data_IF_867553380962
#
_entry.id   IF_867553380962
#
_cell.length_a   1.000
_cell.length_b   1.000
_cell.length_c   1.000
_cell.angle_alpha   90.00
_cell.angle_beta   90.00
_cell.angle_gamma   90.00
#
_symmetry.space_group_name_H-M   'P 1'
#
loop_
_entity.id
_entity.type
_entity.pdbx_description
1 polymer ?
#
# COMPACT_ATOMS: atom_id res chain seq x y z
N UNK A 1 -0.25 -8.10 -18.03
CA UNK A 1 0.38 -9.55 -17.14
C UNK A 1 -0.40 -9.14 -15.34
N UNK A 2 -1.26 -10.19 -15.15
CA UNK A 2 -1.41 -10.15 -13.83
C UNK A 2 -0.43 -10.43 -12.95
N UNK A 3 0.00 -9.30 -12.01
CA UNK A 3 1.26 -9.71 -11.08
C UNK A 3 0.61 -10.80 -10.37
N UNK A 4 1.71 -11.88 -10.13
CA UNK A 4 1.82 -13.16 -9.15
C UNK A 4 1.50 -12.65 -7.72
N UNK A 5 0.49 -13.06 -7.14
CA UNK A 5 0.04 -13.21 -6.02
C UNK A 5 0.71 -13.59 -5.07
N UNK A 6 1.07 -12.76 -3.72
CA UNK A 6 1.90 -13.06 -2.92
C UNK A 6 1.25 -13.95 -1.97
N UNK A 7 1.39 -14.90 -1.74
CA UNK A 7 0.85 -16.25 -0.76
C UNK A 7 0.96 -15.47 0.69
N UNK A 8 -0.35 -15.84 1.71
CA UNK A 8 0.21 -15.07 3.18
C UNK A 8 1.27 -16.04 3.78
N UNK A 9 1.56 -16.99 3.78
CA UNK A 9 3.08 -17.66 3.90
C UNK A 9 4.27 -16.70 3.77
N UNK A 10 3.97 -16.23 2.49
CA UNK A 10 5.10 -15.45 2.38
C UNK A 10 4.93 -14.02 2.76
N UNK A 11 3.75 -13.67 2.56
CA UNK A 11 3.79 -11.91 3.07
C UNK A 11 3.08 -11.46 4.24
N UNK A 12 2.75 -12.50 5.87
CA UNK A 12 2.61 -12.32 6.61
C UNK A 12 3.99 -12.47 7.22
N UNK A 13 5.12 -13.46 6.97
CA UNK A 13 6.00 -13.44 7.38
C UNK A 13 7.28 -11.71 6.96
N UNK A 14 6.94 -11.31 5.94
CA UNK A 14 7.79 -10.48 5.87
C UNK A 14 7.06 -8.94 6.09
N UNK A 15 5.62 -8.73 6.03
CA UNK A 15 5.17 -7.50 7.11
C UNK A 15 5.62 -7.73 8.34
N UNK A 16 5.79 -8.91 9.13
CA UNK A 16 6.45 -8.78 10.50
C UNK A 16 7.89 -8.52 10.56
N UNK A 17 8.53 -8.68 10.01
CA UNK A 17 9.91 -8.71 9.71
C UNK A 17 10.20 -7.04 9.09
N UNK A 18 9.32 -6.32 8.47
CA UNK A 18 9.31 -5.19 8.17
C UNK A 18 9.41 -4.45 9.63
N UNK A 19 7.94 -4.87 10.33
CA UNK A 19 7.65 -4.19 11.33
C UNK A 19 8.94 -4.14 12.43
N UNK A 20 9.37 -5.06 12.70
CA UNK A 20 10.61 -5.43 13.65
C UNK A 20 11.45 -4.98 13.95
N UNK A 21 11.94 -4.71 11.91
CA UNK A 21 13.45 -4.46 11.61
C UNK A 21 13.24 -2.93 11.61
N UNK A 22 12.05 -1.95 11.07
CA UNK A 22 11.99 -0.82 10.67
C UNK A 22 12.52 -0.13 9.27
N UNK A 23 13.30 1.09 9.32
CA UNK A 23 14.35 0.92 8.93
C UNK A 23 15.31 0.29 8.39
N UNK A 24 15.42 -0.30 9.27
CA UNK A 24 16.94 -1.61 8.94
C UNK A 24 16.39 -2.89 8.36
N UNK A 25 15.11 -3.18 8.00
CA UNK A 25 14.78 -3.91 7.04
C UNK A 25 15.30 -4.04 5.47
N UNK A 26 15.47 -5.36 5.23
CA UNK A 26 16.29 -5.67 4.01
C UNK A 26 15.11 -4.55 2.66
N UNK A 27 15.80 -4.40 1.49
CA UNK A 27 15.18 -4.01 0.71
C UNK A 27 13.68 -5.38 0.00
N UNK A 28 14.06 -6.44 -0.30
CA UNK A 28 13.64 -7.23 -0.24
C UNK A 28 11.97 -7.73 0.46
N UNK A 29 12.51 -7.46 1.83
CA UNK A 29 11.69 -7.43 3.00
C UNK A 29 10.25 -6.51 3.12
N UNK A 30 11.14 -5.21 2.69
CA UNK A 30 9.81 -4.26 2.70
C UNK A 30 9.27 -4.34 1.30
N UNK A 31 9.62 -4.44 -0.68
CA UNK A 31 9.05 -5.02 -1.32
C UNK A 31 7.94 -5.96 -1.60
N UNK A 32 8.18 -7.15 -0.10
CA UNK A 32 7.22 -8.02 0.09
C UNK A 32 6.38 -7.40 0.50
N UNK A 33 6.60 -7.13 2.00
CA UNK A 33 5.34 -6.31 2.81
C UNK A 33 4.95 -5.36 1.96
N UNK A 34 5.37 -4.38 1.64
CA UNK A 34 4.27 -3.36 0.95
C UNK A 34 3.29 -4.05 -0.35
N UNK A 35 3.91 -4.84 -0.98
CA UNK A 35 3.07 -5.20 -2.12
C UNK A 35 2.65 -6.55 -1.53
N UNK A 36 2.27 -7.08 -0.57
CA UNK A 36 1.22 -8.45 -0.30
C UNK A 36 0.43 -6.96 0.38
N UNK A 37 0.27 -5.97 1.33
CA UNK A 37 -0.47 -5.35 1.81
C UNK A 37 -1.47 -4.51 0.93
N UNK A 38 -0.49 -4.14 -0.20
CA UNK A 38 -1.47 -3.65 -1.72
C UNK A 38 -1.94 -4.31 -1.57
N UNK A 39 -1.99 -5.55 -2.11
CA UNK A 39 -2.72 -6.76 -2.88
C UNK A 39 -3.84 -6.81 -1.66
N UNK A 40 -3.65 -7.05 -0.37
CA UNK A 40 -4.83 -7.42 0.51
C UNK A 40 -5.99 -6.43 0.75
N UNK A 41 -5.12 -4.62 0.35
CA UNK A 41 -6.22 -3.10 0.12
C UNK A 41 -7.13 -3.82 -1.36
N UNK A 42 -6.27 -4.08 -2.67
CA UNK A 42 -7.27 -4.08 -3.31
C UNK A 42 -8.39 -5.49 -3.27
N UNK A 43 -7.82 -6.32 -2.61
CA UNK A 43 -8.31 -7.54 -2.46
C UNK A 43 -10.22 -7.18 -1.86
N UNK A 44 -9.86 -6.67 -0.79
CA UNK A 44 -10.58 -5.84 0.57
C UNK A 44 -11.57 -4.75 -0.11
N UNK A 45 -11.04 -4.22 -1.05
CA UNK A 45 -11.56 -2.91 -1.73
C UNK A 45 -11.56 -2.78 -3.24
N UNK A 46 -12.60 -3.66 -3.40
CA UNK A 46 -12.34 -3.92 -5.21
C UNK A 46 -12.57 -2.80 -5.75
N UNK A 47 -12.35 -2.34 -7.26
CA UNK A 47 -12.51 -1.14 -7.76
C UNK A 47 -11.67 -0.58 -8.46
N UNK A 48 -11.66 0.54 -9.37
CA UNK A 48 -10.82 1.61 -10.44
C UNK A 48 -10.54 3.20 -9.88
N UNK A 49 -11.39 3.31 -8.81
CA UNK A 49 -11.74 4.63 -8.49
C UNK A 49 -10.69 5.10 -7.65
N UNK A 50 -9.89 4.45 -6.34
CA UNK A 50 -8.93 5.63 -5.95
C UNK A 50 -7.14 4.66 -6.56
N UNK A 51 -6.27 5.21 -6.80
CA UNK A 51 -4.81 4.83 -7.13
C UNK A 51 -3.95 4.98 -5.73
N UNK A 52 -3.92 3.93 -4.96
CA UNK A 52 -2.79 3.89 -3.55
C UNK A 52 -1.27 3.56 -4.37
N UNK A 53 -0.14 4.63 -3.92
CA UNK A 53 0.93 4.35 -4.98
C UNK A 53 1.73 4.21 -3.42
N UNK A 54 3.10 3.28 -3.49
CA UNK A 54 3.85 3.21 -2.61
C UNK A 54 5.29 3.21 -3.18
N UNK A 55 6.14 3.77 -3.63
CA UNK A 55 6.94 4.14 -4.22
C UNK A 55 8.26 3.54 -3.75
N UNK A 56 9.15 3.09 -3.98
CA UNK A 56 9.55 2.44 -5.21
C UNK A 56 8.52 1.06 -5.31
N UNK A 57 8.20 0.30 -4.67
CA UNK A 57 7.34 -1.24 -4.82
C UNK A 57 6.34 -1.19 -5.20
N UNK A 58 5.37 -0.60 -5.32
CA UNK A 58 4.04 -0.59 -6.45
C UNK A 58 3.03 0.43 -6.17
N UNK A 59 2.29 -0.25 -7.08
CA UNK A 59 0.82 0.88 -6.79
C UNK A 59 -0.28 0.01 -7.09
N UNK A 60 -1.74 -0.11 -6.46
CA UNK A 60 -3.08 -0.51 -6.88
C UNK A 60 -4.45 0.28 -7.20
N UNK A 61 -4.82 -0.18 -7.62
CA UNK A 61 -6.16 0.65 -8.00
C UNK A 61 -7.39 -0.29 -7.02
N UNK A 62 -8.23 0.88 -6.06
CA UNK A 62 -9.01 -0.12 -5.11
C UNK A 62 -10.67 0.66 -5.38
N UNK A 63 -11.37 0.54 -4.54
CA UNK A 63 -12.62 1.34 -4.46
C UNK A 63 -13.45 1.65 -5.89
N UNK A 64 -14.66 0.93 -5.66
CA UNK A 64 -15.84 1.05 -6.81
C UNK A 64 -16.08 2.76 -6.63
N UNK A 65 -16.30 2.80 -7.85
CA UNK A 65 -17.00 4.46 -8.28
C UNK A 65 -17.25 4.24 -9.74
N UNK A 66 -17.79 5.62 -10.00
CA UNK A 66 -17.28 5.87 -11.74
C UNK A 66 -16.41 5.72 -12.01
N UNK A 67 -16.08 5.09 -13.15
CA UNK A 67 -15.14 5.70 -13.80
C UNK A 67 -14.50 6.55 -14.55
N UNK A 68 -13.12 6.95 -13.96
CA UNK A 68 -12.40 8.19 -14.36
C UNK A 68 -12.80 8.40 -16.00
N UNK A 69 -13.36 10.09 -16.51
CA UNK A 69 -13.42 10.16 -17.70
C UNK A 69 -12.08 10.63 -18.36
N UNK A 70 -11.40 10.53 -19.16
CA UNK A 70 -10.30 11.21 -19.72
C UNK A 70 -9.68 12.72 -19.29
N UNK A 71 -9.37 12.99 -18.31
CA UNK A 71 -8.64 14.63 -17.74
C UNK A 71 -8.94 14.58 -16.41
N UNK A 72 -9.41 13.69 -15.95
CA UNK A 72 -8.97 13.82 -14.17
C UNK A 72 -9.05 12.16 -13.63
N UNK A 73 -7.97 11.66 -13.09
CA UNK A 73 -8.11 10.83 -11.80
C UNK A 73 -7.95 11.42 -10.27
N UNK A 74 -8.81 12.27 -9.77
CA UNK A 74 -8.01 13.44 -9.07
C UNK A 74 -8.22 11.86 -7.54
N UNK A 75 -7.84 10.73 -7.18
CA UNK A 75 -8.10 10.08 -6.19
C UNK A 75 -6.55 9.66 -6.02
N UNK A 76 -5.77 10.03 -6.44
CA UNK A 76 -4.76 9.21 -6.15
C UNK A 76 -3.77 9.33 -4.65
N UNK A 77 -3.70 8.60 -3.81
CA UNK A 77 -3.01 8.69 -2.25
C UNK A 77 -1.53 8.16 -2.66
N UNK A 78 -0.63 9.09 -2.23
CA UNK A 78 0.90 8.47 -2.40
C UNK A 78 1.70 8.58 -0.69
N UNK A 79 2.51 7.76 -0.58
CA UNK A 79 2.84 7.75 0.71
C UNK A 79 4.37 6.63 0.27
N UNK A 80 5.12 7.06 1.93
CA UNK A 80 6.69 6.54 1.45
C UNK A 80 6.04 4.64 1.93
N UNK A 81 7.08 3.94 1.86
CA UNK A 81 6.95 2.19 2.35
C UNK A 81 6.53 2.17 4.22
N UNK A 82 7.24 2.99 4.83
CA UNK A 82 7.44 2.77 6.29
C UNK A 82 6.01 3.38 6.67
N UNK A 83 5.52 4.39 6.02
CA UNK A 83 3.94 5.10 6.43
C UNK A 83 3.06 4.30 6.06
N UNK A 84 3.06 3.19 4.74
CA UNK A 84 1.90 2.87 4.09
C UNK A 84 1.97 1.20 5.16
N UNK A 85 2.99 0.65 5.70
CA UNK A 85 3.39 -0.61 6.16
C UNK A 85 2.30 0.23 7.97
N UNK A 86 2.51 1.06 8.22
CA UNK A 86 2.29 1.38 9.57
C UNK A 86 0.46 2.00 9.70
N UNK A 87 -0.04 2.16 8.33
CA UNK A 87 -0.95 2.42 8.09
C UNK A 87 -1.79 0.96 8.10
N UNK A 88 -1.47 0.52 7.39
CA UNK A 88 -1.99 -1.16 6.98
C UNK A 88 -1.96 -2.26 8.22
N UNK A 89 -0.96 -1.88 9.49
CA UNK A 89 -0.99 -2.70 10.49
C UNK A 89 -1.43 -2.14 11.80
N UNK A 90 -2.27 -0.70 11.56
CA UNK A 90 -2.73 0.00 12.76
C UNK A 90 -1.58 0.67 13.96
N UNK A 91 0.00 0.72 13.05
CA UNK A 91 0.52 1.48 13.97
C UNK A 91 0.89 3.15 13.95
N UNK A 92 -0.18 3.48 12.84
CA UNK A 92 -0.65 4.73 12.64
C UNK A 92 -1.64 5.01 12.33
N UNK A 93 -2.39 6.20 12.51
CA UNK A 93 -3.72 6.36 11.84
C UNK A 93 -3.91 7.85 10.36
N UNK A 94 -4.73 7.47 9.87
CA UNK A 94 -4.83 7.93 8.30
C UNK A 94 -4.55 9.46 8.36
N UNK A 95 -5.19 10.51 9.61
CA UNK A 95 -5.07 11.79 10.04
C UNK A 95 -3.99 12.27 10.17
N UNK A 96 -3.42 11.65 11.26
CA UNK A 96 -1.92 11.64 11.54
C UNK A 96 -0.90 11.44 10.49
N UNK A 97 -1.20 10.44 9.26
CA UNK A 97 -0.14 10.76 8.11
C UNK A 97 -0.66 12.17 7.47
N UNK A 98 -1.79 12.29 7.16
CA UNK A 98 -2.20 13.49 6.60
C UNK A 98 -1.46 14.56 7.24
N UNK A 99 -2.00 14.74 8.52
CA UNK A 99 -0.89 15.84 9.07
C UNK A 99 0.15 16.43 8.91
N UNK A 100 1.10 15.09 9.21
CA UNK A 100 2.60 15.04 8.85
C UNK A 100 3.08 15.33 7.72
N UNK A 101 1.91 15.01 6.22
CA UNK A 101 2.08 15.00 5.36
C UNK A 101 3.25 13.88 4.33
N UNK A 102 2.95 13.02 5.09
CA UNK A 102 3.24 11.77 4.48
C UNK A 102 2.50 10.79 3.94
N UNK A 103 1.24 11.45 3.79
CA UNK A 103 0.47 11.01 2.93
C UNK A 103 -0.48 12.08 2.21
N UNK A 104 -0.32 12.19 0.48
CA UNK A 104 -0.67 13.25 0.17
C UNK A 104 -1.61 12.68 -1.35
#
# INVERSE_FOLDING_TARGET
>A
MAKARIHPTVGQPAVRAALAKGADADRETRATAVRFLLQALADLAPGGTVEVRVPPFGAVQCIEGPGHTRGTPPNVIETDPATWIALATGGTTWDAGVEAGAVR
#
